data_IF_524643295336
#
_entry.id   IF_524643295336
#
_cell.length_a   1.000
_cell.length_b   1.000
_cell.length_c   1.000
_cell.angle_alpha   90.00
_cell.angle_beta   90.00
_cell.angle_gamma   90.00
#
_symmetry.space_group_name_H-M   'P 1'
#
loop_
_entity.id
_entity.type
_entity.pdbx_description
1 polymer ?
#
# COMPACT_ATOMS: atom_id res chain seq x y z
N UNK A 1 5.86 -34.17 -8.82
CA UNK A 1 4.75 -33.10 -9.65
C UNK A 1 3.45 -32.52 -9.04
N UNK A 2 2.66 -33.36 -8.27
CA UNK A 2 2.01 -32.70 -7.29
C UNK A 2 1.98 -32.11 -6.25
N UNK A 3 3.63 -31.81 -5.57
CA UNK A 3 4.22 -30.69 -4.30
C UNK A 3 4.32 -29.50 -5.30
N UNK A 4 4.73 -29.70 -6.42
CA UNK A 4 5.23 -28.26 -7.46
C UNK A 4 3.84 -27.40 -7.79
N UNK A 5 2.86 -27.88 -7.78
CA UNK A 5 1.31 -27.46 -7.84
C UNK A 5 1.74 -26.45 -7.16
N UNK A 6 0.89 -27.60 -5.88
CA UNK A 6 0.52 -26.69 -4.34
C UNK A 6 1.98 -26.04 -3.95
N UNK A 7 2.90 -26.12 -4.00
CA UNK A 7 3.84 -25.11 -4.07
C UNK A 7 3.68 -23.51 -4.79
N UNK A 8 3.33 -23.41 -5.75
CA UNK A 8 3.11 -22.73 -6.89
C UNK A 8 1.75 -21.99 -6.30
N UNK A 9 0.73 -22.88 -5.93
CA UNK A 9 -0.56 -22.03 -5.77
C UNK A 9 -0.23 -21.49 -4.56
N UNK A 10 0.24 -21.79 -3.24
CA UNK A 10 0.33 -21.30 -2.38
C UNK A 10 1.43 -19.88 -2.33
N UNK A 11 2.44 -20.02 -3.19
CA UNK A 11 3.11 -18.75 -3.50
C UNK A 11 1.92 -17.25 -4.26
N UNK A 12 0.97 -17.43 -4.86
CA UNK A 12 0.48 -16.81 -5.23
C UNK A 12 -1.31 -16.29 -4.10
N UNK A 13 -1.02 -16.91 -2.96
CA UNK A 13 -2.27 -16.72 -2.38
C UNK A 13 -2.41 -15.44 -1.33
N UNK A 14 -1.70 -14.88 -0.92
CA UNK A 14 -1.51 -13.30 -0.67
C UNK A 14 -1.71 -12.40 -1.46
N UNK A 15 -0.72 -12.72 -2.98
CA UNK A 15 -0.90 -11.40 -4.31
C UNK A 15 -2.46 -11.76 -4.85
N UNK A 16 -3.70 -13.08 -5.17
CA UNK A 16 -4.93 -13.26 -5.56
C UNK A 16 -5.67 -12.38 -4.62
N UNK A 17 -5.30 -12.65 -3.23
CA UNK A 17 -6.22 -11.78 -1.85
C UNK A 17 -6.09 -9.74 -2.02
N UNK A 18 -4.51 -9.87 -2.22
CA UNK A 18 -4.59 -8.23 -1.95
C UNK A 18 -5.15 -8.09 -3.79
N UNK A 19 -5.32 -8.65 -4.68
CA UNK A 19 -5.51 -8.05 -6.43
C UNK A 19 -6.78 -8.36 -6.24
N UNK A 20 -7.89 -8.84 -5.20
CA UNK A 20 -9.30 -8.60 -5.13
C UNK A 20 -9.98 -7.55 -5.33
N UNK A 21 -9.31 -6.62 -4.64
CA UNK A 21 -9.44 -4.86 -4.63
C UNK A 21 -8.96 -4.68 -6.21
N UNK A 22 -9.93 -4.23 -7.05
CA UNK A 22 -9.44 -3.63 -7.97
C UNK A 22 -8.28 -2.78 -8.25
N UNK A 23 -7.90 -1.46 -7.57
CA UNK A 23 -7.05 -0.77 -7.48
C UNK A 23 -5.64 -1.18 -7.34
N UNK A 24 -5.79 -2.27 -6.57
CA UNK A 24 -4.62 -2.87 -6.30
C UNK A 24 -3.77 -3.96 -7.27
N UNK A 25 -4.96 -3.91 -8.41
CA UNK A 25 -4.47 -4.84 -9.77
C UNK A 25 -3.29 -3.96 -9.94
N UNK A 26 -3.13 -2.76 -10.25
CA UNK A 26 -2.24 -2.00 -10.94
C UNK A 26 -0.81 -1.31 -9.77
N UNK A 27 0.24 -1.44 -10.24
CA UNK A 27 1.45 -0.65 -9.71
C UNK A 27 0.69 0.90 -9.28
N UNK A 28 1.25 1.43 -7.92
CA UNK A 28 0.54 2.38 -7.15
C UNK A 28 1.84 3.73 -7.90
N UNK A 29 2.67 3.47 -8.83
CA UNK A 29 3.89 4.35 -9.28
C UNK A 29 3.80 4.23 -10.84
N UNK A 30 3.08 3.11 -11.70
CA UNK A 30 3.26 2.99 -12.94
C UNK A 30 2.23 2.38 -13.44
N UNK A 31 1.20 2.09 -12.86
CA UNK A 31 0.37 1.49 -13.73
C UNK A 31 0.62 -0.04 -13.99
N UNK A 32 1.75 -0.72 -13.87
CA UNK A 32 2.18 -1.74 -14.16
C UNK A 32 1.29 -2.94 -14.35
N UNK A 33 0.58 -4.03 -14.70
CA UNK A 33 -0.71 -4.51 -14.10
C UNK A 33 0.06 -5.79 -13.08
N UNK A 34 -0.71 -5.90 -12.49
CA UNK A 34 -0.42 -7.20 -11.06
C UNK A 34 0.50 -7.13 -10.67
N UNK A 35 1.55 -5.95 -9.70
CA UNK A 35 1.98 -6.01 -8.98
C UNK A 35 2.21 -7.38 -7.79
N UNK A 36 3.24 -7.41 -7.78
CA UNK A 36 3.85 -8.48 -6.36
C UNK A 36 4.64 -8.26 -5.43
N UNK A 37 4.85 -6.55 -5.27
CA UNK A 37 5.62 -6.43 -3.85
C UNK A 37 4.52 -5.18 -3.61
N UNK A 38 4.64 -4.73 -2.17
CA UNK A 38 4.37 -3.75 -1.38
C UNK A 38 5.29 -3.27 -0.33
N UNK A 39 4.92 -2.14 -0.24
CA UNK A 39 5.47 -1.35 1.28
C UNK A 39 4.66 -1.52 2.26
N UNK A 40 4.79 -2.35 3.49
CA UNK A 40 3.76 -2.72 4.23
C UNK A 40 3.11 -1.42 5.36
N UNK A 41 3.96 -0.58 5.59
CA UNK A 41 3.45 0.53 6.11
C UNK A 41 3.46 1.58 5.70
N UNK A 42 3.51 1.43 3.90
CA UNK A 42 2.35 2.52 3.18
C UNK A 42 1.33 2.07 2.82
N UNK A 43 1.43 1.05 2.77
CA UNK A 43 -0.30 0.40 2.62
C UNK A 43 -0.40 0.17 0.99
N UNK A 44 0.53 0.24 0.17
CA UNK A 44 0.62 0.56 -1.16
C UNK A 44 1.62 -0.95 -2.27
N UNK A 45 0.94 -1.33 -2.75
CA UNK A 45 1.38 -2.17 -4.04
C UNK A 45 1.98 -1.80 -5.08
N UNK A 46 2.88 -2.02 -5.79
CA UNK A 46 3.92 -2.33 -6.73
C UNK A 46 4.51 -3.15 -7.55
N UNK A 47 5.08 -3.35 -8.87
CA UNK A 47 5.60 -3.90 -9.36
C UNK A 47 7.32 -4.01 -8.88
N UNK A 48 8.04 -5.27 -9.45
CA UNK A 48 9.45 -5.25 -9.07
C UNK A 48 10.65 -4.32 -9.16
N UNK A 49 9.77 -3.75 -10.33
CA UNK A 49 11.11 -2.22 -10.83
C UNK A 49 10.85 -1.45 -9.78
N UNK A 50 9.54 -0.55 -9.62
CA UNK A 50 9.32 0.13 -8.55
C UNK A 50 9.63 -0.02 -7.12
N UNK A 51 9.64 -1.69 -6.66
CA UNK A 51 10.51 -2.10 -5.69
C UNK A 51 11.57 -1.44 -5.35
N UNK A 52 12.70 -2.24 -6.36
CA UNK A 52 13.83 -1.30 -6.34
C UNK A 52 14.39 0.22 -5.83
N UNK A 53 13.42 1.07 -6.64
CA UNK A 53 13.49 2.14 -5.82
C UNK A 53 13.07 2.43 -4.53
N UNK A 54 11.74 1.49 -4.24
CA UNK A 54 11.78 1.78 -2.74
C UNK A 54 11.97 1.10 -1.56
N UNK A 55 13.21 0.54 -2.24
CA UNK A 55 14.17 -0.35 -1.42
C UNK A 55 15.02 0.97 -1.39
N UNK A 56 15.50 1.74 -2.33
CA UNK A 56 16.43 2.89 -1.93
C UNK A 56 16.40 4.00 -0.64
N UNK A 57 14.80 4.34 -0.71
CA UNK A 57 14.46 4.91 0.23
C UNK A 57 14.74 3.96 1.65
N UNK A 58 14.73 3.20 1.76
CA UNK A 58 15.36 2.63 3.18
C UNK A 58 13.96 2.25 4.04
N UNK A 59 13.97 1.59 5.12
CA UNK A 59 12.93 0.95 5.61
C UNK A 59 12.39 1.75 6.73
N UNK A 60 12.76 2.64 7.03
CA UNK A 60 11.91 3.91 7.93
C UNK A 60 11.42 4.52 6.88
N UNK A 61 11.40 4.51 5.84
CA UNK A 61 10.29 5.38 4.53
C UNK A 61 9.03 3.88 4.09
N UNK A 62 10.55 3.10 3.46
CA UNK A 62 9.41 1.93 2.81
C UNK A 62 9.49 0.59 3.24
N UNK A 63 9.04 -0.08 4.21
CA UNK A 63 9.10 -1.11 4.21
C UNK A 63 8.61 -2.59 3.30
N UNK A 64 9.42 -2.30 2.64
CA UNK A 64 9.45 -3.47 1.16
C UNK A 64 9.36 -4.97 1.57
N UNK A 65 8.14 -5.60 0.79
CA UNK A 65 7.66 -7.21 1.25
C UNK A 65 7.23 -7.90 -0.41
N UNK A 66 7.44 -8.93 -0.32
CA UNK A 66 6.77 -9.37 -1.85
C UNK A 66 5.94 -10.14 -1.31
N UNK A 67 4.61 -10.08 -1.99
CA UNK A 67 3.48 -10.91 -2.10
C UNK A 67 3.77 -12.51 -2.14
N UNK A 68 4.79 -12.81 -2.92
CA UNK A 68 4.64 -14.22 -3.26
C UNK A 68 5.93 -14.99 -1.81
N UNK A 69 7.05 -14.35 -2.14
CA UNK A 69 8.38 -14.75 -1.66
C UNK A 69 7.91 -14.59 0.66
N UNK A 70 7.57 -13.58 0.91
CA UNK A 70 7.40 -13.11 2.53
C UNK A 70 6.37 -13.71 2.72
N UNK A 71 5.87 -14.81 2.74
CA UNK A 71 4.34 -14.99 2.97
C UNK A 71 4.12 -15.14 4.56
N UNK A 72 5.46 -15.11 5.22
CA UNK A 72 5.30 -15.34 6.66
C UNK A 72 4.78 -13.81 7.54
N UNK A 73 5.60 -12.91 6.60
CA UNK A 73 5.08 -11.40 6.98
C UNK A 73 3.41 -11.07 7.11
N UNK A 74 2.42 -11.91 6.04
CA UNK A 74 1.78 -11.10 5.74
C UNK A 74 0.36 -11.81 7.04
N UNK A 75 0.10 -11.23 7.70
CA UNK A 75 -0.82 -11.78 8.61
C UNK A 75 -2.19 -10.85 8.07
N UNK A 76 -3.35 -11.59 8.65
CA UNK A 76 -4.69 -11.33 8.31
C UNK A 76 -4.81 -9.53 8.32
N UNK A 77 -4.48 -9.21 9.47
CA UNK A 77 -4.64 -7.71 9.99
C UNK A 77 -3.56 -7.32 8.52
N UNK A 78 -2.74 -7.22 8.11
CA UNK A 78 -2.05 -6.66 7.03
C UNK A 78 -2.93 -6.50 5.82
N UNK A 79 -3.29 -7.48 5.33
CA UNK A 79 -4.01 -8.08 4.18
C UNK A 79 -5.27 -7.08 4.26
N UNK A 80 -6.15 -7.14 5.46
CA UNK A 80 -7.14 -6.10 5.31
C UNK A 80 -6.93 -4.49 5.42
N UNK A 81 -5.77 -4.26 5.98
CA UNK A 81 -5.19 -3.05 6.12
C UNK A 81 -4.94 -2.53 4.24
N UNK A 82 -4.14 -3.24 3.81
CA UNK A 82 -3.86 -3.07 2.14
C UNK A 82 -5.02 -3.50 1.28
N UNK A 83 -6.35 -4.01 1.84
CA UNK A 83 -7.77 -3.92 0.79
C UNK A 83 -8.26 -2.91 0.91
N UNK A 84 -8.23 -2.40 2.63
CA UNK A 84 -9.37 -1.11 2.64
C UNK A 84 -8.71 0.30 2.59
N UNK A 85 -7.01 0.37 2.59
CA UNK A 85 -6.11 1.42 2.23
C UNK A 85 -6.17 1.40 0.63
N UNK A 86 -7.08 1.65 -0.16
CA UNK A 86 -6.55 2.12 -1.45
C UNK A 86 -6.18 3.45 -1.37
N UNK A 87 -4.64 3.57 -1.73
CA UNK A 87 -4.02 4.95 -2.54
C UNK A 87 -4.56 5.11 -3.43
N UNK A 88 -5.50 5.75 -3.94
CA UNK A 88 -5.99 6.88 -5.41
C UNK A 88 -4.69 7.61 -5.27
N UNK A 89 -3.78 7.59 -6.33
CA UNK A 89 -2.91 8.48 -6.82
C UNK A 89 -2.52 8.70 -7.95
N UNK A 90 -3.24 10.23 -8.82
CA UNK A 90 -3.51 10.51 -9.84
C UNK A 90 -2.36 10.64 -10.64
N UNK A 91 -0.59 10.56 -10.04
CA UNK A 91 0.32 10.89 -10.59
C UNK A 91 0.87 9.45 -11.24
N UNK A 92 0.74 8.90 -12.27
CA UNK A 92 1.67 7.59 -12.32
C UNK A 92 2.95 7.77 -13.29
N UNK A 93 3.70 7.22 -13.30
CA UNK A 93 5.07 6.93 -14.57
C UNK A 93 4.75 5.93 -15.38
N UNK A 94 5.14 6.47 -16.73
CA UNK A 94 5.04 5.37 -17.56
C UNK A 94 5.68 4.25 -17.50
N UNK A 95 5.22 3.22 -18.26
CA UNK A 95 5.74 1.76 -18.05
C UNK A 95 7.25 1.65 -18.56
N UNK A 96 7.84 2.70 -19.34
CA UNK A 96 8.80 2.79 -20.14
C UNK A 96 10.00 3.98 -19.26
N UNK A 97 9.45 4.21 -18.23
CA UNK A 97 10.24 5.03 -17.34
C UNK A 97 11.40 4.42 -16.75
N UNK A 98 12.71 5.21 -17.33
CA UNK A 98 14.37 4.68 -16.75
C UNK A 98 14.09 4.44 -15.43
N UNK A 99 14.80 4.00 -14.85
CA UNK A 99 15.58 4.17 -13.22
C UNK A 99 15.73 5.19 -12.71
N UNK A 100 16.19 6.19 -13.31
CA UNK A 100 16.57 7.24 -12.53
C UNK A 100 15.16 7.98 -12.78
N UNK A 101 14.35 8.23 -13.66
CA UNK A 101 13.00 8.74 -13.50
C UNK A 101 12.04 8.30 -12.51
N UNK A 102 12.41 6.84 -12.21
CA UNK A 102 11.83 6.06 -11.31
C UNK A 102 12.25 6.47 -10.16
N UNK A 103 13.46 6.63 -9.44
CA UNK A 103 14.03 6.70 -8.61
C UNK A 103 13.57 8.41 -8.46
N UNK A 104 13.55 9.43 -8.97
CA UNK A 104 13.40 10.85 -8.95
C UNK A 104 11.90 11.29 -8.46
N UNK A 105 10.76 10.39 -8.87
CA UNK A 105 9.49 10.21 -8.95
C UNK A 105 8.98 9.69 -7.71
N UNK A 106 9.62 8.51 -7.05
CA UNK A 106 9.64 7.59 -6.03
C UNK A 106 10.10 8.01 -5.28
N UNK A 107 11.37 9.05 -4.83
CA UNK A 107 11.47 9.90 -3.60
C UNK A 107 11.15 10.54 -3.48
N UNK A 108 10.60 11.97 -4.56
CA UNK A 108 9.40 12.95 -4.77
C UNK A 108 7.77 12.55 -3.83
N UNK A 109 7.77 11.35 -3.96
CA UNK A 109 6.36 10.81 -3.98
C UNK A 109 6.05 10.48 -2.42
N UNK A 110 7.63 9.91 -1.80
CA UNK A 110 7.47 9.25 -0.94
C UNK A 110 8.65 9.54 0.15
N UNK A 111 9.22 10.04 -0.22
CA UNK A 111 10.38 10.63 1.28
C UNK A 111 9.90 12.11 1.18
N UNK A 112 9.65 13.14 -0.13
CA UNK A 112 9.66 14.71 0.30
C UNK A 112 7.93 15.05 0.59
N UNK A 113 7.34 13.76 0.37
CA UNK A 113 5.78 14.36 0.35
C UNK A 113 4.85 15.32 -0.10
N UNK A 114 5.41 15.40 -1.56
CA UNK A 114 5.14 16.79 -2.49
C UNK A 114 3.58 16.16 -2.94
N UNK A 115 3.62 14.92 -3.07
CA UNK A 115 2.39 14.58 -3.97
C UNK A 115 1.01 13.80 -3.54
N UNK A 116 1.14 13.98 -1.78
CA UNK A 116 0.08 13.14 -0.77
C UNK A 116 -1.36 13.42 -0.67
N UNK A 117 -1.98 13.46 -1.55
CA UNK A 117 -3.43 13.36 -1.69
C UNK A 117 -3.82 11.56 -1.13
N UNK A 118 -4.72 11.43 -0.05
CA UNK A 118 -4.83 10.67 0.04
C UNK A 118 -6.47 10.26 0.33
N UNK A 119 -6.95 9.69 -0.25
CA UNK A 119 -8.51 9.13 -0.25
C UNK A 119 -8.60 7.55 0.19
N UNK A 120 -9.83 7.36 1.24
CA UNK A 120 -10.01 6.52 1.58
C UNK A 120 -11.09 5.84 1.14
N UNK A 121 -11.46 4.54 0.47
CA UNK A 121 -12.48 3.89 0.55
C UNK A 121 -12.72 3.34 2.19
N UNK A 122 -14.11 3.66 1.90
CA UNK A 122 -14.94 2.78 3.27
C UNK A 122 -16.12 1.62 2.36
N UNK A 123 -16.25 0.66 2.80
CA UNK A 123 -16.52 -0.19 2.04
C UNK A 123 -17.83 -0.65 2.50
N UNK A 124 -18.13 0.35 3.42
CA UNK A 124 -19.77 -0.17 4.30
C UNK A 124 -21.06 0.76 3.82
N UNK A 125 -20.52 1.71 3.31
CA UNK A 125 -21.39 3.06 2.38
C UNK A 125 -20.88 3.24 0.49
N UNK A 126 -22.37 2.83 0.22
CA UNK A 126 -21.82 3.64 -1.66
C UNK A 126 -21.53 5.04 -1.46
N UNK A 127 -21.29 5.45 -0.76
CA UNK A 127 -20.68 6.97 -0.98
C UNK A 127 -19.18 7.18 -0.75
N UNK A 128 -18.24 7.42 -1.63
CA UNK A 128 -17.10 7.78 -1.51
C UNK A 128 -16.68 8.40 -0.37
N UNK A 129 -16.43 8.50 1.11
CA UNK A 129 -15.73 9.09 1.89
C UNK A 129 -14.85 9.67 1.06
N UNK A 130 -14.94 11.30 0.62
CA UNK A 130 -14.28 11.84 0.43
C UNK A 130 -13.68 13.12 0.98
N UNK A 131 -12.42 12.26 2.12
CA UNK A 131 -12.03 13.45 3.20
C UNK A 131 -11.08 13.63 2.34
N UNK A 132 -10.93 15.10 2.42
CA UNK A 132 -9.20 15.42 1.90
C UNK A 132 -8.35 15.79 3.23
N UNK A 133 -7.60 14.81 3.88
CA UNK A 133 -7.04 15.27 4.63
C UNK A 133 -5.57 16.08 4.04
N UNK A 134 -5.70 17.08 4.62
CA UNK A 134 -4.30 18.09 4.43
C UNK A 134 -3.32 17.78 5.68
N UNK A 135 -2.59 17.11 5.89
CA UNK A 135 -0.99 17.45 6.60
C UNK A 135 -0.81 18.51 6.90
N UNK A 136 -0.65 19.17 7.66
CA UNK A 136 0.66 20.27 8.50
C UNK A 136 1.27 19.32 9.57
N UNK A 137 2.95 19.20 9.30
CA UNK A 137 3.50 18.67 10.13
C UNK A 137 3.38 19.26 11.61
N UNK A 138 4.32 18.27 12.76
CA UNK A 138 4.18 17.01 12.69
C UNK A 138 3.29 17.06 14.32
N UNK A 139 3.02 15.82 14.22
CA UNK A 139 2.58 15.01 15.60
C UNK A 139 1.22 14.28 16.43
N UNK A 140 0.38 14.86 15.89
CA UNK A 140 -0.92 13.93 15.78
C UNK A 140 -1.69 14.00 14.53
N UNK A 141 -2.43 12.90 13.89
CA UNK A 141 -3.53 12.36 13.77
C UNK A 141 -5.04 12.27 14.37
N UNK A 142 -5.21 13.51 13.84
CA UNK A 142 -6.79 13.78 14.96
C UNK A 142 -7.82 13.05 13.58
N UNK A 143 -8.12 11.48 13.72
CA UNK A 143 -9.25 11.45 13.16
C UNK A 143 -10.58 11.69 13.75
N UNK A 144 -10.93 12.64 12.97
CA UNK A 144 -12.40 12.81 13.15
C UNK A 144 -13.48 11.91 12.45
N UNK A 145 -13.70 11.02 12.85
CA UNK A 145 -14.85 10.12 12.44
C UNK A 145 -16.23 10.34 12.76
N UNK A 146 -17.10 10.35 11.85
CA UNK A 146 -18.43 10.59 12.25
C UNK A 146 -18.81 9.16 11.68
N UNK A 147 -18.22 7.70 12.00
CA UNK A 147 -18.93 6.49 12.05
C UNK A 147 -18.92 5.92 13.19
N UNK A 148 -19.89 5.15 13.75
CA UNK A 148 -20.42 4.18 14.68
C UNK A 148 -19.55 3.28 15.14
N UNK A 149 -18.67 1.96 13.59
CA UNK A 149 -18.12 1.12 13.86
C UNK A 149 -16.95 1.27 14.55
N UNK A 150 -16.65 1.15 15.50
CA UNK A 150 -15.66 1.30 16.95
C UNK A 150 -14.54 0.43 16.21
N UNK A 151 -14.75 -0.86 15.78
CA UNK A 151 -13.84 -1.96 15.36
C UNK A 151 -12.87 -1.21 14.13
N UNK A 152 -13.32 -1.32 13.42
CA UNK A 152 -12.20 -0.85 12.34
C UNK A 152 -11.58 0.51 12.75
N UNK A 153 -12.39 1.72 13.55
CA UNK A 153 -11.84 2.77 13.75
C UNK A 153 -10.46 2.73 14.65
N UNK A 154 -10.67 1.19 15.89
CA UNK A 154 -9.94 0.87 16.53
C UNK A 154 -8.64 0.84 16.15
N UNK A 155 -8.97 -0.23 15.10
CA UNK A 155 -7.86 -1.06 14.16
C UNK A 155 -7.05 -0.15 13.13
N UNK A 156 -7.55 0.86 12.76
CA UNK A 156 -6.76 1.91 11.80
C UNK A 156 -5.76 2.76 13.02
N UNK A 157 -6.10 3.00 14.45
CA UNK A 157 -5.80 4.28 14.88
C UNK A 157 -4.52 2.68 16.32
N UNK A 158 -4.68 1.56 15.85
CA UNK A 158 -4.01 0.64 15.96
C UNK A 158 -2.61 0.25 14.88
N UNK A 159 -2.98 0.69 14.30
CA UNK A 159 -2.21 0.28 12.60
C UNK A 159 -1.10 1.66 12.81
N UNK A 160 -1.49 2.62 13.41
CA UNK A 160 -0.89 3.91 13.03
C UNK A 160 -0.08 3.76 13.97
N UNK A 161 0.01 2.80 15.04
CA UNK A 161 0.81 2.77 16.38
C UNK A 161 1.67 1.86 16.13
N UNK A 162 1.37 0.70 14.94
CA UNK A 162 2.61 -0.30 14.53
C UNK A 162 3.72 0.55 13.68
N UNK A 163 3.43 1.51 12.84
CA UNK A 163 3.94 1.99 12.07
C UNK A 163 5.15 2.92 12.80
N UNK A 164 4.42 3.60 13.58
CA UNK A 164 5.29 4.97 14.90
C UNK A 164 6.11 4.42 15.45
N UNK A 165 6.17 2.95 16.15
CA UNK A 165 6.77 2.64 16.91
C UNK A 165 8.06 0.73 16.52
N UNK A 166 8.04 0.75 15.78
CA UNK A 166 9.18 -0.06 14.52
C UNK A 166 10.38 0.72 14.29
#
# INVERSE_FOLDING_TARGET
MRNSIAEALSNYEVAERIWAEPSNQMCADCSDAKPEWAAINLAVVFCKRCAGEHRGLGPSISKVRSLKMDKKVWSEDLIQVCLVYVRVLYEALTLNSSSEERRRFITAKYLERKHQKYTFKCSFYSTVCRFQFQFHQPKSLFLHFSSTDLYNILFLKTWQKFIYFQ
#
